data_IF_249466736544
#
_entry.id   IF_249466736544
#
_cell.length_a   1.000
_cell.length_b   1.000
_cell.length_c   1.000
_cell.angle_alpha   90.00
_cell.angle_beta   90.00
_cell.angle_gamma   90.00
#
_symmetry.space_group_name_H-M   'P 1'
#
loop_
_entity.id
_entity.type
_entity.pdbx_description
1 polymer ?
#
# COMPACT_ATOMS: atom_id res chain seq x y z
N UNK A 1 18.05 -30.21 -12.85
CA UNK A 1 16.85 -29.24 -12.75
C UNK A 1 17.18 -28.44 -13.76
N UNK A 2 16.40 -28.35 -15.37
CA UNK A 2 16.51 -27.88 -16.39
C UNK A 2 16.57 -25.98 -16.18
N UNK A 3 17.32 -25.22 -16.96
CA UNK A 3 17.75 -23.89 -16.99
C UNK A 3 16.68 -23.16 -17.21
N UNK A 4 15.52 -23.64 -17.81
CA UNK A 4 14.23 -22.83 -18.01
C UNK A 4 13.27 -23.41 -16.68
N UNK A 5 13.20 -24.09 -15.91
CA UNK A 5 12.89 -23.85 -14.78
C UNK A 5 12.69 -22.90 -13.96
N UNK A 6 13.97 -22.51 -13.80
CA UNK A 6 14.84 -21.52 -12.93
C UNK A 6 14.23 -19.86 -13.64
N UNK A 7 13.82 -19.94 -15.17
CA UNK A 7 13.12 -18.63 -15.79
C UNK A 7 12.34 -18.19 -15.43
N UNK A 8 11.24 -19.19 -15.49
CA UNK A 8 10.00 -19.55 -15.02
C UNK A 8 9.65 -18.97 -13.85
N UNK A 9 10.31 -19.42 -13.02
CA UNK A 9 10.20 -19.09 -11.48
C UNK A 9 10.52 -17.39 -11.46
N UNK A 10 11.50 -17.04 -12.55
CA UNK A 10 12.36 -15.65 -12.16
C UNK A 10 11.13 -14.47 -12.73
N UNK A 11 10.53 -15.29 -13.81
CA UNK A 11 9.56 -14.10 -14.06
C UNK A 11 7.99 -13.69 -13.16
N UNK A 12 7.74 -14.83 -13.01
CA UNK A 12 6.48 -14.61 -11.58
C UNK A 12 6.97 -13.64 -10.75
N UNK A 13 8.25 -13.77 -9.84
CA UNK A 13 8.77 -13.03 -8.96
C UNK A 13 8.97 -11.57 -9.81
N UNK A 14 9.09 -10.97 -11.13
CA UNK A 14 8.93 -9.84 -11.50
C UNK A 14 7.40 -8.95 -12.06
N UNK A 15 6.51 -9.89 -12.14
CA UNK A 15 5.60 -9.89 -12.52
C UNK A 15 4.73 -8.90 -11.10
N UNK A 16 5.02 -9.30 -9.93
CA UNK A 16 4.35 -8.78 -8.61
C UNK A 16 4.85 -7.67 -8.14
N UNK A 17 6.13 -6.63 -8.87
CA UNK A 17 6.29 -5.83 -8.61
C UNK A 17 6.05 -4.52 -9.66
N UNK A 18 4.83 -4.40 -10.37
CA UNK A 18 4.60 -3.47 -11.08
C UNK A 18 3.25 -2.77 -10.74
N UNK A 19 2.99 -2.13 -10.10
CA UNK A 19 1.62 -1.44 -9.58
C UNK A 19 2.39 -0.25 -9.07
N UNK A 20 2.46 0.58 -10.69
CA UNK A 20 2.70 1.51 -10.64
C UNK A 20 1.39 2.91 -10.72
N UNK A 21 1.16 2.82 -9.77
CA UNK A 21 0.17 4.23 -9.43
C UNK A 21 0.37 5.80 -10.18
N UNK A 22 -0.27 5.97 -11.18
CA UNK A 22 0.04 7.51 -11.20
C UNK A 22 -0.23 8.22 -10.64
N UNK A 23 0.66 8.72 -9.29
CA UNK A 23 0.56 10.18 -8.60
C UNK A 23 0.22 11.06 -9.24
N UNK A 24 -0.18 11.80 -10.09
CA UNK A 24 0.07 13.70 -10.61
C UNK A 24 0.36 14.19 -9.90
N UNK A 25 1.90 14.63 -9.86
CA UNK A 25 2.69 15.45 -9.32
C UNK A 25 1.93 16.81 -9.32
N UNK A 26 1.79 17.32 -7.75
CA UNK A 26 0.88 18.73 -7.97
C UNK A 26 2.34 19.60 -7.91
N UNK A 27 1.79 21.16 -8.40
CA UNK A 27 2.75 22.06 -8.81
C UNK A 27 3.29 22.54 -7.14
N UNK A 28 2.95 22.27 -6.72
CA UNK A 28 3.37 22.62 -5.58
C UNK A 28 4.51 21.93 -4.01
N UNK A 29 4.90 21.00 -5.40
CA UNK A 29 5.63 19.46 -4.24
C UNK A 29 4.46 18.38 -4.43
N UNK A 30 5.38 17.57 -3.91
CA UNK A 30 4.42 16.62 -3.10
C UNK A 30 4.42 16.65 -2.03
N UNK A 31 2.67 16.74 -2.27
CA UNK A 31 1.88 17.11 -0.68
C UNK A 31 1.14 15.52 -0.51
N UNK A 32 1.94 15.10 0.56
CA UNK A 32 1.45 13.68 1.30
C UNK A 32 0.23 13.73 1.07
N UNK A 33 -0.72 12.78 0.68
CA UNK A 33 -1.92 12.53 0.67
C UNK A 33 -2.18 12.94 1.79
N UNK A 34 -3.16 13.44 2.36
CA UNK A 34 -4.13 13.68 3.42
C UNK A 34 -4.64 12.20 3.94
N UNK A 35 -4.03 11.29 4.27
CA UNK A 35 -4.21 10.29 4.97
C UNK A 35 -5.25 9.86 6.28
N UNK A 36 -6.68 9.49 6.24
CA UNK A 36 -7.48 9.71 7.25
C UNK A 36 -7.69 8.21 7.51
N UNK A 37 -8.20 7.80 8.69
CA UNK A 37 -8.21 6.41 8.78
C UNK A 37 -9.51 6.26 9.96
N UNK A 38 -10.31 5.43 9.83
CA UNK A 38 -11.58 5.15 11.13
C UNK A 38 -10.68 5.19 11.97
N UNK A 39 -10.84 5.09 13.35
CA UNK A 39 -10.52 4.65 14.45
C UNK A 39 -11.43 3.68 14.76
N UNK A 40 -10.73 2.92 16.21
CA UNK A 40 -11.64 1.69 16.37
C UNK A 40 -13.13 1.98 16.83
N UNK A 41 -12.68 3.68 17.50
CA UNK A 41 -14.03 4.39 18.21
C UNK A 41 -15.23 4.78 16.74
N UNK A 42 -15.08 4.62 15.71
CA UNK A 42 -15.17 5.26 14.44
C UNK A 42 -15.17 6.75 14.17
N UNK A 43 -14.30 7.37 15.04
CA UNK A 43 -13.82 8.91 14.93
C UNK A 43 -12.75 8.51 13.80
N UNK A 44 -13.00 9.53 12.86
CA UNK A 44 -11.68 9.64 12.04
C UNK A 44 -10.45 10.39 12.36
N UNK A 45 -9.46 9.58 11.69
CA UNK A 45 -8.22 10.41 12.64
C UNK A 45 -7.36 10.28 11.24
N UNK A 46 -6.45 11.31 11.59
CA UNK A 46 -5.08 11.46 10.92
C UNK A 46 -3.85 11.21 11.47
N UNK A 47 -3.56 10.10 10.52
CA UNK A 47 -3.07 8.67 10.27
C UNK A 47 -1.28 9.83 10.47
N UNK A 48 -1.03 11.24 9.59
CA UNK A 48 0.46 11.48 10.33
C UNK A 48 0.37 11.42 11.97
N UNK A 49 -0.80 12.10 12.69
CA UNK A 49 -0.53 12.22 14.00
C UNK A 49 -0.59 10.61 15.14
N UNK A 50 -1.75 9.65 14.14
CA UNK A 50 -1.70 8.66 14.93
C UNK A 50 -0.05 7.66 14.50
N UNK A 51 0.84 7.70 13.92
CA UNK A 51 1.91 7.10 13.44
C UNK A 51 3.46 8.23 14.09
N UNK A 52 2.90 9.19 14.17
CA UNK A 52 3.72 9.92 14.86
C UNK A 52 4.68 9.37 16.15
N UNK A 53 4.49 7.96 16.52
CA UNK A 53 5.11 7.36 17.64
C UNK A 53 6.54 7.15 17.32
N UNK A 54 7.73 6.27 17.87
CA UNK A 54 9.20 6.09 17.63
C UNK A 54 9.22 4.71 16.68
N UNK A 55 7.84 4.44 17.02
CA UNK A 55 7.76 3.19 15.69
C UNK A 55 5.97 3.17 15.58
N UNK A 56 5.19 2.99 14.52
CA UNK A 56 4.65 2.25 14.44
C UNK A 56 3.90 0.81 13.42
N UNK A 57 3.04 0.22 13.49
CA UNK A 57 2.23 -1.23 13.03
C UNK A 57 1.07 -1.05 12.13
N UNK A 58 1.39 -1.35 10.77
CA UNK A 58 0.03 -1.07 9.81
C UNK A 58 0.00 -2.45 9.14
N UNK A 59 -1.69 -2.63 9.37
CA UNK A 59 -1.80 -3.69 9.05
C UNK A 59 -3.23 -3.48 7.85
N UNK A 60 -2.58 -4.15 6.18
CA UNK A 60 -3.48 -4.30 5.34
C UNK A 60 -4.18 -5.41 4.94
N UNK A 61 -5.35 -4.93 5.00
CA UNK A 61 -6.37 -5.70 4.67
C UNK A 61 -6.91 -5.89 3.33
N UNK A 62 -7.10 -6.95 2.73
CA UNK A 62 -7.33 -7.17 1.22
C UNK A 62 -9.14 -6.37 1.47
N UNK A 63 -10.18 -5.36 0.64
CA UNK A 63 -11.27 -5.32 0.66
C UNK A 63 -11.84 -6.46 0.76
N UNK A 64 -12.64 -6.79 1.75
CA UNK A 64 -13.61 -7.79 2.05
C UNK A 64 -14.54 -7.38 1.02
N UNK A 65 -14.68 -8.60 -0.35
CA UNK A 65 -16.20 -8.47 -0.97
C UNK A 65 -16.90 -8.80 -0.37
N UNK A 66 -18.11 -7.68 -0.23
CA UNK A 66 -19.19 -7.42 0.69
C UNK A 66 -20.45 -8.15 -0.30
N UNK A 67 -19.91 -7.94 -1.39
CA UNK A 67 -20.94 -8.30 -2.48
C UNK A 67 -21.63 -9.99 -3.18
N UNK A 68 -22.37 -10.36 -1.79
CA UNK A 68 -23.00 -11.70 -2.33
C UNK A 68 -23.89 -11.45 -3.11
#
# INVERSE_FOLDING_TARGET
>A
MRITNFLVLLAILFSSCATHEEVEPRPAGWVTPKLTAAAQTGQLVDLKYALSGPWAAVFFYPVADTFW
#
